data_IF_007024433323
#
_entry.id   IF_007024433323
#
_cell.length_a   1.000
_cell.length_b   1.000
_cell.length_c   1.000
_cell.angle_alpha   90.00
_cell.angle_beta   90.00
_cell.angle_gamma   90.00
#
_symmetry.space_group_name_H-M   'P 1'
#
loop_
_entity.id
_entity.type
_entity.pdbx_description
1 polymer ?
#
# COMPACT_ATOMS: atom_id res chain seq x y z
N UNK A 1 -3.19 -10.23 66.55
CA UNK A 1 -4.61 -10.32 65.54
C UNK A 1 -4.54 -8.91 64.63
N UNK A 2 -3.92 -9.53 63.26
CA UNK A 2 -4.28 -10.40 61.98
C UNK A 2 -5.67 -9.44 61.18
N UNK A 3 -5.30 -9.25 59.97
CA UNK A 3 -5.97 -9.11 59.25
C UNK A 3 -5.97 -7.67 59.05
N UNK A 4 -6.24 -6.71 57.45
CA UNK A 4 -6.41 -7.11 56.21
C UNK A 4 -5.05 -6.57 55.22
N UNK A 5 -4.12 -7.18 54.76
CA UNK A 5 -3.89 -6.72 53.45
C UNK A 5 -4.57 -6.84 52.40
N UNK A 6 -5.65 -6.04 51.89
CA UNK A 6 -6.33 -6.07 50.58
C UNK A 6 -5.36 -6.43 49.67
N UNK A 7 -5.81 -7.55 49.24
CA UNK A 7 -5.09 -7.51 47.97
C UNK A 7 -5.78 -7.72 46.94
N UNK A 8 -5.14 -6.30 46.32
CA UNK A 8 -6.09 -6.39 44.93
C UNK A 8 -6.18 -7.11 44.17
N UNK A 9 -7.10 -7.47 43.95
CA UNK A 9 -7.83 -8.41 42.88
C UNK A 9 -6.55 -7.93 41.64
N UNK A 10 -5.80 -8.50 41.57
CA UNK A 10 -4.78 -8.30 39.99
C UNK A 10 -5.68 -9.08 39.22
N UNK A 11 -6.21 -8.33 38.40
CA UNK A 11 -7.03 -8.87 37.61
C UNK A 11 -6.36 -9.53 36.13
N UNK A 12 -6.85 -10.48 36.62
CA UNK A 12 -6.36 -11.92 35.96
C UNK A 12 -6.52 -11.92 34.66
N UNK A 13 -6.66 -11.09 33.64
CA UNK A 13 -7.20 -11.17 32.24
C UNK A 13 -5.73 -10.44 31.54
N UNK A 14 -6.10 -11.28 30.20
CA UNK A 14 -4.29 -10.78 29.30
C UNK A 14 -4.45 -9.27 28.64
N UNK A 15 -6.02 -8.51 29.22
CA UNK A 15 -5.84 -7.32 28.57
C UNK A 15 -5.37 -6.22 29.56
N UNK A 16 -5.11 -7.03 30.88
CA UNK A 16 -4.70 -6.42 32.32
C UNK A 16 -2.42 -6.86 31.95
N UNK A 17 -2.69 -7.99 31.66
CA UNK A 17 -1.08 -8.29 31.32
C UNK A 17 -0.38 -7.16 30.07
N UNK A 18 -1.77 -6.89 29.06
CA UNK A 18 -1.36 -6.45 27.95
C UNK A 18 -1.35 -4.93 28.20
N UNK A 19 -1.54 -4.38 29.18
CA UNK A 19 -1.97 -2.72 29.74
C UNK A 19 -1.12 -2.27 30.89
N UNK A 20 -0.33 -3.16 31.40
CA UNK A 20 0.30 -3.18 32.54
C UNK A 20 1.23 -2.06 32.57
N UNK A 21 1.54 -1.35 33.60
CA UNK A 21 2.13 -0.32 33.79
C UNK A 21 3.69 -0.04 33.65
N UNK A 22 4.07 -1.48 33.96
CA UNK A 22 4.98 -1.88 34.14
C UNK A 22 5.27 -2.92 34.06
N UNK A 23 5.95 -3.66 32.50
CA UNK A 23 6.03 -5.05 31.80
C UNK A 23 7.25 -5.53 32.18
N UNK A 24 6.58 -6.75 32.52
CA UNK A 24 7.82 -8.13 33.04
C UNK A 24 9.24 -8.34 32.26
N UNK A 25 8.59 -8.41 31.11
CA UNK A 25 9.27 -8.43 29.44
C UNK A 25 9.12 -7.72 28.29
N UNK A 26 10.28 -7.68 27.14
CA UNK A 26 10.18 -6.98 25.97
C UNK A 26 9.23 -7.33 25.22
N UNK A 27 8.62 -8.45 25.25
CA UNK A 27 7.52 -9.46 24.69
C UNK A 27 6.69 -8.65 24.98
N UNK A 28 5.94 -8.55 26.68
CA UNK A 28 5.12 -7.70 26.82
C UNK A 28 5.00 -6.39 26.39
N UNK A 29 6.36 -5.54 26.58
CA UNK A 29 6.19 -4.33 26.81
C UNK A 29 6.22 -4.45 24.64
N UNK A 30 6.27 -4.95 24.07
CA UNK A 30 6.00 -5.01 22.66
C UNK A 30 4.48 -5.54 22.11
N UNK A 31 3.93 -6.11 23.15
CA UNK A 31 2.38 -6.85 22.57
C UNK A 31 1.87 -5.90 23.42
N UNK A 32 1.96 -5.03 24.24
CA UNK A 32 1.17 -4.21 25.21
C UNK A 32 1.19 -3.00 24.46
N UNK A 33 2.04 -2.55 23.50
CA UNK A 33 2.04 -1.44 22.38
C UNK A 33 1.36 -1.69 21.41
N UNK A 34 0.83 -2.71 20.95
CA UNK A 34 0.72 -3.25 19.53
C UNK A 34 -1.36 -2.79 20.00
N UNK A 35 -1.24 -3.99 21.14
CA UNK A 35 -2.84 -4.20 21.76
C UNK A 35 -3.61 -2.43 21.84
N UNK A 36 -2.01 -1.68 22.64
CA UNK A 36 -3.07 0.24 22.48
C UNK A 36 -3.26 0.50 21.09
N UNK A 37 -2.36 0.64 20.38
CA UNK A 37 -2.34 0.83 18.61
C UNK A 37 -3.50 0.10 18.48
N UNK A 38 -3.77 -0.93 18.31
CA UNK A 38 -4.86 -1.65 17.95
C UNK A 38 -6.39 -1.16 18.68
N UNK A 39 -6.39 -0.73 19.88
CA UNK A 39 -7.38 -0.40 20.53
C UNK A 39 -7.48 1.30 20.10
N UNK A 40 -6.62 2.15 19.56
CA UNK A 40 -6.75 3.00 19.42
C UNK A 40 -7.66 3.04 17.68
N UNK A 41 -6.61 2.54 16.80
CA UNK A 41 -7.01 1.74 15.41
C UNK A 41 -9.03 1.93 15.76
N UNK A 42 -8.84 0.85 16.47
CA UNK A 42 -10.45 -0.07 16.28
C UNK A 42 -11.68 1.04 16.80
N UNK A 43 -11.13 2.00 17.84
CA UNK A 43 -11.93 3.52 17.80
C UNK A 43 -12.12 4.38 16.68
N UNK A 44 -11.06 4.32 15.24
CA UNK A 44 -11.59 5.05 14.68
C UNK A 44 -12.46 4.34 13.16
N UNK A 45 -13.58 4.96 13.17
CA UNK A 45 -14.59 3.85 12.61
C UNK A 45 -14.33 4.15 10.91
N UNK A 46 -13.61 5.30 10.52
CA UNK A 46 -13.05 5.51 9.11
C UNK A 46 -11.92 4.28 8.72
N UNK A 47 -11.19 4.22 9.87
CA UNK A 47 -9.76 3.55 9.92
C UNK A 47 -10.66 1.76 9.65
N UNK A 48 -11.71 1.38 10.41
CA UNK A 48 -12.36 0.28 10.25
C UNK A 48 -12.64 0.04 9.04
N UNK A 49 -13.70 0.87 8.41
CA UNK A 49 -14.26 0.69 7.12
C UNK A 49 -12.97 0.68 6.20
N UNK A 50 -11.72 1.30 5.96
CA UNK A 50 -11.03 1.23 5.10
C UNK A 50 -10.01 -0.05 5.30
N UNK A 51 -9.83 -0.86 6.39
CA UNK A 51 -9.27 -1.79 6.72
C UNK A 51 -10.22 -2.95 6.17
N UNK A 52 -12.11 -2.99 6.40
CA UNK A 52 -12.99 -3.66 5.85
C UNK A 52 -12.67 -3.78 4.17
N UNK A 53 -12.81 -2.95 3.80
CA UNK A 53 -12.48 -2.48 2.15
C UNK A 53 -11.02 -3.31 1.58
N UNK A 54 -10.14 -3.21 2.40
CA UNK A 54 -8.82 -3.96 1.70
C UNK A 54 -8.94 -5.11 1.99
N UNK A 55 -9.82 -5.64 3.36
CA UNK A 55 -9.75 -7.17 3.32
C UNK A 55 -10.61 -7.47 2.80
N UNK A 56 -11.64 -7.43 2.27
CA UNK A 56 -13.02 -7.43 1.66
C UNK A 56 -11.62 -7.63 0.09
N UNK A 57 -11.22 -6.95 -0.63
CA UNK A 57 -10.20 -6.76 -1.95
C UNK A 57 -9.48 -7.85 -2.03
N UNK A 58 -8.76 -7.64 -0.57
CA UNK A 58 -7.62 -9.30 -0.47
C UNK A 58 -8.83 -10.75 -0.61
N UNK A 59 -9.68 -10.78 0.06
CA UNK A 59 -10.27 -11.67 -0.28
C UNK A 59 -11.01 -12.32 -1.47
N UNK A 60 -11.72 -10.85 -1.98
CA UNK A 60 -12.14 -11.22 -3.49
C UNK A 60 -10.75 -11.63 -4.48
N UNK A 61 -9.67 -11.19 -4.37
CA UNK A 61 -8.90 -11.42 -4.96
C UNK A 61 -8.14 -13.16 -4.70
N UNK A 62 -8.06 -13.38 -3.72
CA UNK A 62 -7.46 -14.64 -3.67
C UNK A 62 -8.52 -15.89 -3.62
N UNK A 63 -10.06 -15.49 -3.53
CA UNK A 63 -10.66 -16.25 -3.50
C UNK A 63 -11.55 -16.09 -4.92
N UNK A 64 -10.44 -15.44 -6.00
CA UNK A 64 -11.27 -15.02 -7.35
C UNK A 64 -11.67 -15.90 -8.23
N UNK A 65 -11.24 -17.40 -8.30
CA UNK A 65 -11.09 -18.44 -8.92
C UNK A 65 -12.36 -19.10 -8.07
N UNK A 66 -13.10 -18.85 -7.22
CA UNK A 66 -14.12 -19.48 -6.88
C UNK A 66 -15.35 -18.79 -6.62
N UNK A 67 -14.74 -17.27 -6.63
CA UNK A 67 -15.87 -16.06 -6.82
C UNK A 67 -16.75 -16.31 -8.83
N UNK A 68 -15.80 -16.27 -9.39
CA UNK A 68 -16.26 -16.48 -11.01
C UNK A 68 -15.49 -17.20 -11.80
N UNK A 69 -15.90 -17.70 -12.86
CA UNK A 69 -15.37 -18.27 -13.64
C UNK A 69 -14.10 -17.59 -14.86
N UNK A 70 -12.65 -17.84 -14.92
CA UNK A 70 -12.24 -17.49 -15.65
C UNK A 70 -12.24 -17.19 -16.64
N UNK A 71 -12.84 -18.04 -17.29
CA UNK A 71 -12.90 -18.07 -18.92
C UNK A 71 -13.98 -16.80 -19.43
N UNK A 72 -15.37 -16.87 -18.29
CA UNK A 72 -16.54 -15.58 -18.79
C UNK A 72 -15.33 -14.37 -18.49
N UNK A 73 -14.33 -14.24 -18.03
CA UNK A 73 -13.68 -12.85 -17.65
C UNK A 73 -12.83 -12.75 -18.90
N UNK A 74 -12.22 -13.61 -19.78
CA UNK A 74 -11.13 -13.71 -20.88
C UNK A 74 -11.67 -14.10 -22.03
N UNK A 75 -12.99 -14.81 -22.23
CA UNK A 75 -13.06 -15.59 -23.78
C UNK A 75 -14.37 -14.47 -24.17
N UNK A 76 -14.00 -14.00 -25.49
CA UNK A 76 -14.83 -13.34 -26.25
C UNK A 76 -16.13 -13.86 -26.84
N UNK A 77 -17.58 -13.26 -26.46
CA UNK A 77 -18.67 -14.40 -27.04
C UNK A 77 -19.03 -12.95 -27.75
N UNK A 78 -18.78 -12.82 -28.85
CA UNK A 78 -19.50 -11.68 -29.72
C UNK A 78 -21.37 -12.07 -29.40
N UNK A 79 -22.22 -12.95 -29.42
CA UNK A 79 -23.54 -12.65 -29.08
C UNK A 79 -23.89 -12.08 -27.96
N UNK A 80 -23.19 -12.24 -26.75
CA UNK A 80 -23.16 -11.50 -25.33
C UNK A 80 -22.42 -10.26 -25.49
N UNK A 81 -22.49 -9.37 -26.69
CA UNK A 81 -21.71 -8.23 -26.74
C UNK A 81 -22.91 -7.10 -25.96
N UNK A 82 -22.33 -6.12 -25.16
CA UNK A 82 -22.73 -5.22 -24.79
C UNK A 82 -24.38 -5.48 -23.99
N UNK A 83 -24.68 -6.59 -23.32
CA UNK A 83 -25.34 -7.26 -22.78
C UNK A 83 -25.83 -6.28 -21.21
N UNK A 84 -27.10 -5.82 -21.09
CA UNK A 84 -27.50 -5.17 -19.52
C UNK A 84 -27.35 -6.50 -18.47
N UNK A 85 -27.31 -6.02 -17.07
CA UNK A 85 -27.19 -6.59 -16.10
C UNK A 85 -28.65 -7.70 -16.05
N UNK A 86 -27.76 -9.52 -15.62
CA UNK A 86 -28.99 -10.23 -15.74
C UNK A 86 -28.18 -11.29 -14.52
N UNK A 87 -29.10 -12.55 -13.87
CA UNK A 87 -28.58 -13.29 -13.92
C UNK A 87 -27.10 -13.99 -13.87
N UNK A 88 -27.09 -14.19 -15.27
CA UNK A 88 -25.60 -15.15 -15.33
C UNK A 88 -24.76 -13.75 -15.96
N UNK A 89 -25.22 -12.59 -16.03
CA UNK A 89 -24.02 -11.69 -16.26
C UNK A 89 -24.54 -10.14 -15.18
N UNK A 90 -24.07 -10.57 -13.56
CA UNK A 90 -24.64 -9.51 -12.45
C UNK A 90 -24.12 -8.15 -12.88
N UNK A 91 -23.23 -7.35 -13.35
CA UNK A 91 -22.60 -5.97 -13.64
C UNK A 91 -22.45 -5.93 -15.86
N UNK A 92 -23.48 -6.98 -16.31
CA UNK A 92 -23.26 -7.08 -17.63
C UNK A 92 -22.02 -7.06 -18.06
N UNK A 93 -22.17 -7.47 -19.77
CA UNK A 93 -21.42 -7.62 -20.43
C UNK A 93 -20.17 -6.40 -20.98
N UNK A 94 -19.22 -6.76 -21.65
CA UNK A 94 -18.29 -5.50 -22.23
C UNK A 94 -18.40 -5.29 -23.81
N UNK A 95 -17.45 -4.80 -24.74
CA UNK A 95 -18.01 -4.41 -25.80
C UNK A 95 -17.27 -5.98 -26.54
N UNK A 96 -16.79 -6.91 -26.21
CA UNK A 96 -16.64 -8.40 -26.38
C UNK A 96 -17.25 -9.37 -25.77
N UNK A 97 -18.27 -8.98 -25.20
CA UNK A 97 -19.03 -10.44 -24.55
C UNK A 97 -18.38 -10.67 -23.60
N UNK A 98 -17.36 -10.15 -22.68
CA UNK A 98 -17.23 -10.80 -21.39
C UNK A 98 -17.53 -10.26 -20.24
N UNK A 99 -17.96 -11.20 -19.24
CA UNK A 99 -18.46 -10.98 -18.66
C UNK A 99 -17.96 -9.62 -17.20
N UNK A 100 -18.62 -9.11 -17.23
CA UNK A 100 -17.57 -7.35 -15.82
C UNK A 100 -17.61 -7.94 -14.66
N UNK A 101 -18.41 -8.72 -13.86
CA UNK A 101 -18.41 -9.07 -12.81
C UNK A 101 -17.03 -9.74 -12.80
N UNK A 102 -17.03 -10.96 -13.59
CA UNK A 102 -15.85 -11.72 -13.25
C UNK A 102 -14.70 -11.38 -13.80
N UNK A 103 -14.78 -10.23 -14.84
CA UNK A 103 -13.21 -8.93 -14.72
C UNK A 103 -12.95 -8.28 -13.87
N UNK A 104 -14.02 -7.60 -12.77
CA UNK A 104 -13.74 -7.00 -11.74
C UNK A 104 -13.27 -7.58 -10.85
N UNK A 105 -13.52 -9.14 -10.48
CA UNK A 105 -13.00 -9.96 -9.33
C UNK A 105 -11.62 -10.79 -10.35
N UNK A 106 -11.38 -11.14 -11.30
CA UNK A 106 -9.96 -10.88 -11.95
C UNK A 106 -9.17 -9.89 -11.69
N UNK A 107 -9.52 -8.72 -12.14
CA UNK A 107 -8.92 -7.45 -12.01
C UNK A 107 -8.59 -7.09 -10.97
N UNK A 108 -9.04 -7.76 -9.27
CA UNK A 108 -8.91 -7.18 -8.42
C UNK A 108 -7.17 -7.89 -7.82
N UNK A 109 -6.53 -8.97 -8.40
CA UNK A 109 -5.73 -9.30 -8.32
C UNK A 109 -4.50 -8.88 -8.72
N UNK A 110 -4.93 -8.59 -10.25
CA UNK A 110 -4.12 -7.50 -11.52
C UNK A 110 -3.44 -6.25 -10.18
N UNK A 111 -4.51 -5.48 -9.86
CA UNK A 111 -4.56 -4.27 -8.60
C UNK A 111 -3.12 -4.97 -7.95
N UNK A 112 -3.72 -5.74 -7.09
CA UNK A 112 -2.98 -6.16 -5.81
C UNK A 112 -1.72 -6.52 -5.96
N UNK A 113 -1.12 -7.30 -7.01
CA UNK A 113 -0.21 -7.35 -7.87
C UNK A 113 1.05 -5.80 -8.19
N UNK A 114 0.24 -5.10 -8.58
CA UNK A 114 0.78 -3.96 -8.97
C UNK A 114 1.37 -3.17 -7.80
N UNK A 115 0.06 -3.19 -6.93
CA UNK A 115 0.62 -2.63 -5.37
C UNK A 115 1.36 -3.33 -4.79
N UNK A 116 1.61 -4.51 -4.54
CA UNK A 116 2.71 -5.19 -3.94
C UNK A 116 4.04 -5.15 -4.54
N UNK A 117 4.03 -4.88 -6.21
CA UNK A 117 5.12 -5.52 -6.52
C UNK A 117 6.26 -3.66 -6.42
N UNK A 118 5.12 -2.40 -6.88
CA UNK A 118 5.28 -1.78 -6.66
C UNK A 118 6.09 -0.81 -4.66
N UNK A 119 5.13 -1.75 -3.93
CA UNK A 119 5.72 -1.74 -2.52
C UNK A 119 6.84 -2.21 -2.27
N UNK A 120 7.38 -3.60 -3.10
CA UNK A 120 8.56 -4.36 -2.38
C UNK A 120 9.99 -3.67 -3.34
N UNK A 121 9.80 -2.90 -4.61
CA UNK A 121 11.06 -1.99 -5.09
C UNK A 121 10.95 -0.55 -4.22
N UNK A 122 9.93 0.33 -4.38
CA UNK A 122 9.65 1.87 -3.99
C UNK A 122 10.70 1.92 -2.09
N UNK A 123 10.38 0.48 -1.52
CA UNK A 123 10.59 0.81 -0.45
C UNK A 123 12.42 0.82 0.13
N UNK A 124 12.82 -0.66 -0.58
CA UNK A 124 14.07 -0.96 -0.57
C UNK A 124 14.64 -0.12 -1.46
N UNK A 125 14.16 1.03 -2.16
CA UNK A 125 15.12 1.98 -3.20
C UNK A 125 15.42 2.88 -2.15
N UNK A 126 14.04 3.35 -1.83
CA UNK A 126 14.22 4.49 -1.04
C UNK A 126 15.06 4.42 0.07
N UNK A 127 14.53 3.69 0.95
CA UNK A 127 15.74 2.75 2.30
C UNK A 127 16.90 3.43 1.98
N UNK A 128 17.55 2.53 0.49
CA UNK A 128 18.90 2.87 0.44
C UNK A 128 19.18 3.87 -0.21
N UNK A 129 18.63 4.82 -0.32
CA UNK A 129 19.25 5.96 -0.55
C UNK A 129 18.94 7.19 0.56
N UNK A 130 17.88 6.77 1.27
CA UNK A 130 17.64 7.77 2.46
C UNK A 130 18.58 7.26 3.62
N UNK A 131 18.78 6.15 4.14
CA UNK A 131 19.71 5.67 4.94
C UNK A 131 21.32 6.36 4.98
N UNK A 132 21.23 6.37 3.98
CA UNK A 132 22.92 6.68 3.82
C UNK A 132 23.01 7.65 4.04
N UNK A 133 22.01 8.87 3.02
CA UNK A 133 21.82 10.09 3.38
C UNK A 133 22.03 10.69 4.51
N UNK A 134 21.22 10.40 5.42
CA UNK A 134 20.66 10.92 6.50
C UNK A 134 21.87 10.20 7.50
N UNK A 135 22.60 9.27 7.36
CA UNK A 135 23.37 8.53 8.31
C UNK A 135 25.13 8.91 8.00
N UNK A 136 25.43 9.12 6.98
CA UNK A 136 26.61 9.65 5.93
C UNK A 136 26.86 11.63 6.28
N UNK A 137 25.76 11.95 6.11
CA UNK A 137 26.03 13.19 6.25
C UNK A 137 26.83 14.53 4.97
N UNK A 138 26.67 15.49 5.26
CA UNK A 138 27.76 16.08 4.31
C UNK A 138 27.48 16.01 2.74
N UNK A 139 28.89 15.42 1.90
CA UNK A 139 28.47 15.59 0.79
C UNK A 139 28.00 14.35 0.17
N UNK A 140 27.64 13.52 1.03
CA UNK A 140 26.57 11.88 0.56
C UNK A 140 25.17 12.12 0.40
N UNK A 141 25.02 12.88 1.25
CA UNK A 141 23.59 13.55 1.65
C UNK A 141 23.16 14.71 0.54
N UNK A 142 23.88 15.57 0.40
CA UNK A 142 24.09 16.67 -0.61
C UNK A 142 23.73 15.82 -1.91
N UNK A 143 24.24 14.79 -2.72
CA UNK A 143 24.30 13.99 -3.85
C UNK A 143 23.22 13.62 -3.93
N UNK A 144 23.01 12.46 -2.87
CA UNK A 144 21.66 11.70 -2.85
C UNK A 144 19.94 12.35 -3.09
N UNK A 145 20.35 13.64 -1.88
CA UNK A 145 19.19 14.21 -2.08
C UNK A 145 18.80 15.34 -3.30
N UNK A 146 20.05 15.83 -3.74
CA UNK A 146 20.32 16.48 -5.32
C UNK A 146 19.57 15.33 -6.28
N UNK A 147 19.91 13.93 -6.37
CA UNK A 147 19.01 13.39 -7.02
C UNK A 147 18.15 12.81 -6.68
N UNK A 148 17.19 13.04 -5.68
CA UNK A 148 15.91 12.96 -5.21
C UNK A 148 15.28 14.13 -5.41
N UNK A 149 15.50 15.53 -5.63
CA UNK A 149 15.01 16.77 -6.23
C UNK A 149 14.63 16.57 -7.41
N UNK A 150 15.55 16.16 -8.13
CA UNK A 150 15.27 15.96 -9.53
C UNK A 150 14.80 15.42 -9.90
N UNK A 151 14.08 14.30 -9.29
CA UNK A 151 12.60 13.17 -9.34
C UNK A 151 11.52 14.12 -9.13
N UNK A 152 11.57 14.83 -7.77
CA UNK A 152 10.76 15.35 -7.27
C UNK A 152 10.60 16.73 -8.13
N UNK A 153 10.64 17.16 -8.76
CA UNK A 153 10.78 18.71 -9.73
C UNK A 153 9.60 18.19 -10.60
N UNK A 154 9.25 17.06 -11.24
CA UNK A 154 8.60 16.72 -12.40
C UNK A 154 7.18 16.01 -11.85
N UNK A 155 6.20 16.21 -12.68
CA UNK A 155 4.85 15.83 -12.56
C UNK A 155 5.01 13.99 -11.89
N UNK A 156 4.74 13.48 -10.98
CA UNK A 156 4.83 12.31 -11.18
C UNK A 156 4.03 11.50 -12.00
N UNK A 157 2.84 11.59 -12.68
CA UNK A 157 2.25 11.22 -13.37
C UNK A 157 3.06 11.25 -14.45
N UNK A 158 3.35 12.66 -15.01
CA UNK A 158 4.09 13.02 -16.63
C UNK A 158 5.43 11.80 -16.51
N UNK A 159 5.87 11.65 -15.65
CA UNK A 159 7.39 10.95 -15.65
C UNK A 159 6.86 9.50 -15.43
N UNK A 160 6.15 9.39 -15.00
CA UNK A 160 5.72 7.48 -15.08
C UNK A 160 5.09 7.46 -16.70
N UNK A 161 4.27 8.15 -16.98
CA UNK A 161 3.88 8.15 -18.20
C UNK A 161 5.24 7.99 -19.22
N UNK A 162 5.81 8.72 -19.50
CA UNK A 162 6.80 8.98 -19.62
C UNK A 162 7.93 7.98 -19.91
N UNK A 163 8.26 6.92 -19.08
CA UNK A 163 8.93 5.97 -18.48
C UNK A 163 8.13 4.24 -18.92
N UNK A 164 6.72 4.89 -18.83
CA UNK A 164 5.71 3.38 -19.67
C UNK A 164 5.53 3.70 -20.71
N UNK A 165 5.66 4.83 -21.69
CA UNK A 165 5.89 5.27 -23.17
C UNK A 165 7.78 4.59 -24.08
N UNK A 166 8.45 4.67 -23.06
CA UNK A 166 9.00 3.66 -23.33
C UNK A 166 9.87 2.66 -22.75
N UNK A 167 9.53 2.36 -22.01
CA UNK A 167 9.06 1.14 -21.84
C UNK A 167 7.95 -0.40 -22.63
N UNK A 168 7.21 0.30 -22.74
CA UNK A 168 6.18 -0.51 -23.80
C UNK A 168 5.38 -0.30 -23.23
N UNK A 169 4.03 -1.04 -23.45
CA UNK A 169 2.97 -1.77 -22.98
C UNK A 169 3.13 -3.17 -22.15
N UNK A 170 2.34 -2.89 -20.64
CA UNK A 170 2.80 -4.49 -19.96
C UNK A 170 2.63 -3.69 -18.28
N UNK A 171 2.25 -5.04 -17.44
CA UNK A 171 1.75 -5.19 -16.28
C UNK A 171 3.44 -4.56 -15.55
N UNK A 172 4.43 -5.20 -15.99
CA UNK A 172 5.78 -5.77 -15.33
C UNK A 172 6.47 -4.29 -15.76
N UNK A 173 6.14 -3.72 -17.17
CA UNK A 173 6.66 -2.07 -17.28
C UNK A 173 6.23 -0.77 -16.89
N UNK A 174 4.57 -0.98 -16.33
CA UNK A 174 3.99 -0.53 -15.80
C UNK A 174 4.52 -0.02 -14.40
N UNK A 175 4.95 -1.04 -13.82
CA UNK A 175 5.05 -1.53 -12.30
C UNK A 175 6.87 -1.13 -12.38
N UNK A 176 7.94 -0.83 -13.27
CA UNK A 176 8.87 -0.08 -13.14
C UNK A 176 8.67 1.12 -13.41
N UNK A 177 7.69 1.51 -14.68
CA UNK A 177 7.67 3.31 -14.48
C UNK A 177 6.97 4.16 -13.24
N UNK A 178 6.42 3.54 -12.34
CA UNK A 178 5.85 3.83 -11.04
C UNK A 178 6.72 3.73 -9.97
N UNK A 179 7.48 2.58 -9.74
CA UNK A 179 8.89 2.39 -9.18
C UNK A 179 9.70 3.76 -9.46
N UNK A 180 10.10 3.67 -10.60
CA UNK A 180 11.24 4.94 -10.59
C UNK A 180 10.67 6.55 -10.60
N UNK A 181 9.92 6.40 -10.25
CA UNK A 181 9.00 7.62 -10.15
C UNK A 181 8.67 7.87 -8.63
N UNK A 182 8.00 6.57 -8.14
CA UNK A 182 7.50 6.73 -7.16
C UNK A 182 8.69 6.80 -5.18
N UNK A 183 9.80 6.27 -5.50
CA UNK A 183 11.05 6.34 -4.38
C UNK A 183 11.35 7.84 -3.81
N UNK A 184 11.78 8.58 -4.43
CA UNK A 184 12.05 9.76 -3.85
C UNK A 184 11.26 10.66 -2.34
N UNK A 185 9.93 9.88 -2.37
CA UNK A 185 9.28 10.48 -1.01
C UNK A 185 9.97 9.95 0.24
N UNK A 186 10.28 8.06 0.02
CA UNK A 186 10.60 7.21 0.65
C UNK A 186 12.23 7.23 0.95
N UNK A 187 13.21 8.00 0.25
CA UNK A 187 14.46 8.51 0.54
C UNK A 187 14.46 9.91 1.26
N UNK A 188 13.31 10.32 1.06
CA UNK A 188 13.42 11.80 1.82
C UNK A 188 12.58 11.51 3.23
N UNK A 189 11.86 10.22 3.46
CA UNK A 189 11.61 9.91 5.11
C UNK A 189 12.10 9.67 5.79
N UNK A 190 13.31 8.27 4.90
CA UNK A 190 14.24 7.76 6.12
C UNK A 190 15.60 8.23 6.13
N UNK A 191 15.96 9.78 5.58
CA UNK A 191 16.57 10.47 5.55
C UNK A 191 16.17 11.16 6.68
N UNK A 192 15.54 11.58 7.25
CA UNK A 192 14.74 12.58 8.02
C UNK A 192 14.79 11.62 9.42
N UNK A 193 14.56 10.19 9.39
CA UNK A 193 14.56 9.45 10.42
C UNK A 193 15.53 8.95 10.89
N UNK A 194 16.82 8.90 9.80
CA UNK A 194 17.98 9.01 10.23
C UNK A 194 18.66 9.82 11.13
N UNK A 195 18.41 11.03 10.66
CA UNK A 195 18.79 12.50 11.17
C UNK A 195 18.74 12.58 12.55
N UNK A 196 17.56 12.23 13.02
CA UNK A 196 16.93 12.57 14.03
C UNK A 196 17.68 10.87 15.15
N UNK A 197 17.28 10.19 14.67
CA UNK A 197 17.97 8.32 15.15
C UNK A 197 19.50 8.35 15.24
N UNK A 198 20.29 9.05 14.43
CA UNK A 198 21.56 9.03 14.44
C UNK A 198 22.42 9.43 15.44
N UNK A 199 21.39 10.75 16.23
CA UNK A 199 22.03 11.59 17.39
C UNK A 199 21.56 11.02 19.02
N UNK A 200 20.73 9.73 18.86
CA UNK A 200 20.27 9.51 20.01
C UNK A 200 21.62 8.63 20.90
N UNK A 201 21.74 8.89 22.31
CA UNK A 201 22.53 8.00 23.12
C UNK A 201 23.12 6.91 22.89
N UNK A 202 21.48 5.90 22.26
CA UNK A 202 22.24 4.30 22.79
C UNK A 202 22.51 4.04 21.22
N UNK A 203 22.99 4.91 20.33
CA UNK A 203 23.37 4.86 18.39
C UNK A 203 24.92 4.73 18.94
N UNK A 204 25.41 6.08 19.86
CA UNK A 204 26.72 6.57 19.96
C UNK A 204 27.43 5.14 20.99
N UNK A 205 26.46 4.92 22.36
CA UNK A 205 27.13 3.85 22.67
C UNK A 205 27.38 2.54 21.77
N UNK A 206 26.79 2.31 20.84
CA UNK A 206 26.70 0.91 19.60
C UNK A 206 28.06 1.40 19.21
N UNK A 207 28.35 2.54 18.78
CA UNK A 207 29.36 2.79 17.80
C UNK A 207 30.41 2.94 18.48
N UNK A 208 30.68 3.38 20.10
CA UNK A 208 31.76 3.58 20.93
C UNK A 208 32.08 1.80 21.40
N UNK A 209 31.04 0.80 20.68
CA UNK A 209 31.57 -0.76 21.27
C UNK A 209 32.32 -1.09 19.93
N UNK A 210 32.37 -0.52 19.12
CA UNK A 210 32.77 -0.80 17.69
C UNK A 210 32.13 -1.77 16.22
N UNK A 211 30.68 -0.99 16.62
CA UNK A 211 29.89 -1.51 15.16
C UNK A 211 29.84 -0.83 14.24
N UNK A 212 30.10 -1.25 13.09
CA UNK A 212 30.37 -0.78 11.54
C UNK A 212 29.18 0.09 11.40
N UNK A 213 29.43 1.30 10.39
CA UNK A 213 28.05 1.68 10.04
C UNK A 213 26.74 0.95 9.19
N UNK A 214 27.48 -0.15 8.60
CA UNK A 214 26.43 -0.73 8.06
C UNK A 214 25.42 -1.54 8.77
N UNK A 215 26.01 -2.39 10.25
CA UNK A 215 25.50 -2.62 10.94
C UNK A 215 24.63 -2.14 11.97
N UNK A 216 25.11 -0.63 11.99
CA UNK A 216 24.41 0.33 12.71
C UNK A 216 23.11 0.49 11.94
N UNK A 217 23.12 0.70 10.65
CA UNK A 217 22.17 0.65 9.47
C UNK A 217 20.94 0.28 9.70
N UNK A 218 21.49 -1.17 9.76
CA UNK A 218 20.63 -2.46 9.18
C UNK A 218 19.91 -2.83 10.91
N UNK A 219 20.98 -2.73 11.67
CA UNK A 219 20.35 -3.52 13.22
C UNK A 219 19.82 -2.54 14.30
N UNK A 220 19.47 -0.83 14.14
CA UNK A 220 19.26 0.03 14.87
C UNK A 220 18.48 1.10 14.01
N UNK A 221 18.83 1.29 12.82
CA UNK A 221 18.17 2.04 12.30
C UNK A 221 16.82 2.03 11.37
N UNK A 222 17.04 0.77 10.51
CA UNK A 222 16.13 0.32 9.67
C UNK A 222 15.30 0.18 10.91
N UNK A 223 14.86 -0.85 11.72
CA UNK A 223 13.72 -1.33 12.00
C UNK A 223 12.76 -0.29 12.96
N UNK A 224 13.42 0.72 13.42
CA UNK A 224 12.99 2.00 13.57
C UNK A 224 12.31 3.35 12.60
N UNK A 225 12.95 2.67 11.18
CA UNK A 225 11.93 3.78 10.65
C UNK A 225 10.84 3.08 9.78
N UNK A 226 10.92 1.58 9.51
CA UNK A 226 9.65 0.73 8.79
C UNK A 226 8.42 1.00 9.26
N UNK A 227 8.06 1.25 11.03
CA UNK A 227 6.76 1.53 10.88
C UNK A 227 6.32 3.03 10.37
N UNK A 228 6.79 3.71 10.37
CA UNK A 228 6.77 5.47 9.17
C UNK A 228 6.69 4.97 7.71
N UNK A 229 7.68 4.09 7.35
CA UNK A 229 7.31 3.57 5.94
C UNK A 229 6.53 2.84 5.74
N UNK A 230 5.78 2.25 6.37
CA UNK A 230 4.77 1.13 5.88
C UNK A 230 3.36 1.91 6.21
N UNK A 231 3.12 2.88 7.47
CA UNK A 231 1.94 4.16 6.95
C UNK A 231 2.22 4.54 6.12
N UNK A 232 3.28 5.05 5.49
CA UNK A 232 3.28 5.74 4.28
C UNK A 232 3.21 5.17 2.83
N UNK A 233 3.65 3.93 2.78
CA UNK A 233 3.25 3.28 1.96
C UNK A 233 2.04 2.69 1.64
N UNK A 234 1.16 2.61 3.12
CA UNK A 234 -0.07 2.85 2.58
C UNK A 234 -1.09 3.53 1.92
N UNK A 235 -0.60 4.93 2.67
CA UNK A 235 -1.10 6.17 2.05
C UNK A 235 -0.89 6.19 0.77
N UNK A 236 0.02 6.38 0.39
CA UNK A 236 0.57 6.04 -1.32
C UNK A 236 0.19 5.28 -2.08
N UNK A 237 -0.81 4.09 -1.54
CA UNK A 237 -1.30 2.71 -2.42
C UNK A 237 -2.23 3.49 -3.45
N UNK A 238 -3.08 4.13 -2.97
CA UNK A 238 -4.24 5.10 -3.69
C UNK A 238 -3.40 5.98 -4.50
N UNK A 239 -2.64 6.42 -4.52
CA UNK A 239 -1.76 6.88 -5.84
C UNK A 239 -1.55 6.20 -6.54
N UNK A 240 -0.85 5.00 -6.17
CA UNK A 240 -0.64 4.11 -7.33
C UNK A 240 -1.00 3.01 -8.26
N UNK A 241 -2.45 3.27 -7.38
CA UNK A 241 -3.61 2.57 -8.32
C UNK A 241 -4.31 3.20 -9.40
N UNK A 242 -4.34 4.93 -8.92
CA UNK A 242 -4.61 5.96 -9.72
C UNK A 242 -3.66 5.68 -10.65
N UNK A 243 -2.25 5.62 -10.56
CA UNK A 243 -1.48 6.10 -11.62
C UNK A 243 -1.40 4.69 -12.54
N UNK A 244 -1.83 3.51 -11.98
CA UNK A 244 -1.79 2.22 -12.43
C UNK A 244 -2.86 1.72 -13.51
N UNK A 245 -3.98 2.56 -13.08
CA UNK A 245 -5.23 3.20 -13.53
C UNK A 245 -5.20 3.60 -14.74
N UNK A 246 -4.42 5.16 -14.49
CA UNK A 246 -4.18 5.72 -15.43
C UNK A 246 -3.27 5.57 -16.55
N UNK A 247 -1.96 4.12 -16.24
CA UNK A 247 -1.32 3.86 -17.54
C UNK A 247 -2.32 2.72 -18.44
N UNK A 248 -2.84 1.80 -17.75
CA UNK A 248 -3.57 0.86 -18.07
C UNK A 248 -4.97 1.78 -18.84
N UNK A 249 -5.47 3.04 -18.45
CA UNK A 249 -6.42 3.82 -19.22
C UNK A 249 -5.43 4.23 -20.76
N UNK A 250 -4.66 4.42 -20.95
CA UNK A 250 -3.89 5.03 -21.91
C UNK A 250 -3.13 3.86 -22.54
N UNK A 251 -3.53 2.53 -22.73
CA UNK A 251 -3.10 1.59 -23.24
C UNK A 251 -2.12 1.19 -22.56
N UNK A 252 -1.06 1.32 -21.66
CA UNK A 252 0.24 1.16 -21.09
C UNK A 252 0.40 0.02 -20.23
N UNK A 253 -0.75 -0.43 -19.64
CA UNK A 253 -0.76 -1.44 -18.61
C UNK A 253 -1.75 -2.60 -19.23
N UNK A 254 -1.35 -3.23 -18.59
CA UNK A 254 -2.21 -4.89 -18.97
C UNK A 254 -2.68 -4.51 -20.67
N UNK A 255 -2.40 -5.83 -21.19
CA UNK A 255 -2.84 -6.29 -22.64
C UNK A 255 -4.16 -7.05 -22.46
N UNK A 256 -4.90 -6.74 -23.33
CA UNK A 256 -6.30 -7.82 -23.54
C UNK A 256 -5.33 -9.32 -23.46
N UNK A 257 -5.98 -10.18 -23.16
CA UNK A 257 -7.48 -10.89 -22.40
C UNK A 257 -7.33 -10.20 -20.80
N UNK A 258 -6.28 -9.20 -20.67
CA UNK A 258 -6.33 -9.22 -18.83
C UNK A 258 -7.30 -8.33 -18.34
N UNK A 259 -8.07 -8.72 -17.54
CA UNK A 259 -9.09 -7.83 -16.75
C UNK A 259 -8.38 -6.72 -16.22
N UNK A 260 -7.50 -5.77 -16.45
CA UNK A 260 -7.11 -4.57 -15.60
C UNK A 260 -8.06 -3.39 -15.73
N UNK A 261 -8.40 -2.73 -14.53
CA UNK A 261 -9.45 -1.57 -14.30
C UNK A 261 -9.53 -0.83 -15.08
N UNK A 262 -8.09 0.03 -15.26
CA UNK A 262 -7.77 1.24 -15.91
C UNK A 262 -8.29 0.88 -17.60
N UNK A 263 -7.64 -0.48 -18.07
CA UNK A 263 -7.97 -0.25 -19.24
C UNK A 263 -9.81 -1.36 -19.81
N UNK A 264 -10.10 -1.70 -18.57
CA UNK A 264 -11.88 -1.70 -18.60
C UNK A 264 -12.49 -0.61 -18.91
N UNK A 265 -11.66 0.92 -18.02
CA UNK A 265 -12.69 2.58 -17.90
C UNK A 265 -12.36 2.88 -19.09
N UNK A 266 -11.39 2.47 -20.11
CA UNK A 266 -10.85 3.06 -21.59
C UNK A 266 -11.70 2.55 -22.25
N UNK A 267 -11.95 1.57 -22.55
CA UNK A 267 -12.94 -0.12 -23.50
C UNK A 267 -14.20 0.99 -23.32
N UNK A 268 -14.84 1.16 -22.03
CA UNK A 268 -15.95 1.47 -21.75
C UNK A 268 -16.29 3.32 -22.23
N UNK A 269 -15.24 4.09 -22.12
CA UNK A 269 -15.70 5.21 -22.67
C UNK A 269 -16.20 5.05 -24.02
N UNK A 270 -16.18 4.68 -24.89
CA UNK A 270 -16.58 4.75 -26.59
C UNK A 270 -18.43 4.53 -26.10
N UNK A 271 -18.68 4.00 -24.95
CA UNK A 271 -19.67 3.54 -24.87
C UNK A 271 -20.73 3.89 -23.87
N UNK A 272 -20.08 5.06 -23.11
CA UNK A 272 -20.73 5.38 -21.54
C UNK A 272 -22.15 6.08 -21.82
N UNK A 273 -22.61 6.72 -22.70
CA UNK A 273 -23.61 7.42 -22.69
C UNK A 273 -25.09 6.27 -23.02
N UNK A 274 -24.72 5.24 -23.15
CA UNK A 274 -25.83 3.92 -23.84
C UNK A 274 -25.88 2.60 -22.64
N UNK A 275 -24.42 2.55 -22.70
CA UNK A 275 -23.91 1.31 -21.62
C UNK A 275 -23.11 1.64 -20.58
N UNK A 276 -23.33 2.30 -19.48
CA UNK A 276 -23.06 3.23 -18.60
C UNK A 276 -22.30 2.01 -18.01
N UNK A 277 -22.39 0.88 -17.74
CA UNK A 277 -22.26 0.18 -16.73
C UNK A 277 -19.91 -0.40 -17.16
N UNK A 278 -20.53 -0.58 -18.47
CA UNK A 278 -18.77 -0.91 -19.25
C UNK A 278 -17.75 -0.05 -18.63
N UNK A 279 -17.90 1.87 -18.49
CA UNK A 279 -16.73 1.85 -17.64
C UNK A 279 -16.91 2.28 -16.17
N UNK A 280 -18.35 2.53 -16.00
CA UNK A 280 -18.51 2.83 -14.40
C UNK A 280 -18.46 1.92 -13.08
N UNK A 281 -18.29 0.71 -13.80
CA UNK A 281 -18.30 -0.68 -12.74
C UNK A 281 -16.44 -0.20 -12.52
N UNK A 282 -15.81 -1.05 -13.23
CA UNK A 282 -14.32 -0.87 -12.82
C UNK A 282 -13.92 0.24 -12.14
N UNK A 283 -14.45 1.29 -12.88
CA UNK A 283 -14.13 2.52 -12.28
C UNK A 283 -14.80 3.46 -10.62
N UNK A 284 -15.94 2.33 -10.16
CA UNK A 284 -15.83 2.19 -8.71
C UNK A 284 -15.32 1.34 -8.04
N UNK A 285 -15.09 -0.17 -8.91
CA UNK A 285 -13.65 -0.42 -8.21
C UNK A 285 -12.62 0.13 -7.76
N UNK A 286 -12.32 0.89 -8.49
CA UNK A 286 -11.21 2.00 -8.44
C UNK A 286 -11.42 2.74 -7.16
N UNK A 287 -12.45 3.45 -7.43
CA UNK A 287 -12.56 4.38 -6.38
C UNK A 287 -12.62 3.86 -4.81
N UNK A 288 -13.31 2.90 -5.07
CA UNK A 288 -13.61 1.96 -3.18
C UNK A 288 -12.58 1.55 -2.96
N UNK A 289 -11.53 1.11 -3.99
CA UNK A 289 -10.38 0.85 -3.14
C UNK A 289 -9.13 1.64 -2.71
N UNK A 290 -9.33 2.57 -3.90
CA UNK A 290 -8.78 3.88 -3.22
C UNK A 290 -9.23 4.57 -1.98
N UNK A 291 -10.04 5.42 -2.23
CA UNK A 291 -10.72 5.36 -0.51
C UNK A 291 -10.26 3.93 0.80
N UNK A 292 -10.32 3.13 0.27
CA UNK A 292 -10.17 2.09 1.27
C UNK A 292 -8.68 2.27 1.97
N UNK A 293 -7.76 2.01 1.07
CA UNK A 293 -6.45 2.28 1.48
C UNK A 293 -5.82 3.76 1.78
N UNK A 294 -6.40 4.75 1.53
CA UNK A 294 -6.87 5.88 1.98
C UNK A 294 -6.82 5.80 3.65
N UNK A 295 -8.30 5.59 3.83
CA UNK A 295 -8.55 5.57 5.52
C UNK A 295 -7.71 4.36 6.20
N UNK A 296 -7.84 3.13 5.25
CA UNK A 296 -6.50 2.65 6.31
C UNK A 296 -5.33 3.39 6.46
N UNK A 297 -4.63 4.09 5.59
CA UNK A 297 -3.58 4.37 5.98
C UNK A 297 -3.41 6.25 6.92
N UNK A 298 -4.71 6.30 6.95
CA UNK A 298 -4.90 7.47 7.80
C UNK A 298 -5.18 7.20 9.32
N UNK A 299 -5.87 5.58 9.32
CA UNK A 299 -6.01 5.00 10.50
C UNK A 299 -4.79 4.50 11.14
N UNK A 300 -3.92 3.98 10.48
CA UNK A 300 -2.24 3.31 10.90
C UNK A 300 -1.56 4.79 11.23
N UNK A 301 -1.83 5.84 10.48
CA UNK A 301 -1.08 7.31 10.85
C UNK A 301 -1.76 7.59 12.35
N UNK A 302 -3.01 7.64 12.71
CA UNK A 302 -3.55 7.68 14.02
C UNK A 302 -3.35 7.18 14.80
N UNK A 303 -3.31 5.99 14.62
CA UNK A 303 -2.57 5.12 15.75
C UNK A 303 -0.84 4.65 16.11
N UNK A 304 0.05 5.82 15.01
CA UNK A 304 1.07 5.53 14.84
C UNK A 304 1.75 6.46 16.03
N UNK A 305 0.68 8.06 15.53
CA UNK A 305 1.22 9.20 16.24
C UNK A 305 0.86 9.48 17.98
N UNK A 306 0.08 8.19 18.21
CA UNK A 306 -0.46 8.03 19.87
C UNK A 306 0.92 7.22 20.43
N UNK A 307 1.95 7.21 20.07
CA UNK A 307 3.06 6.50 20.09
C UNK A 307 4.25 7.82 20.59
N UNK A 308 4.34 8.68 20.12
CA UNK A 308 5.13 9.81 19.64
C UNK A 308 4.97 11.29 21.33
#
# INVERSE_FOLDING_TARGET
>A
MAGALSSGAISSGARAWLLSPAPASRAQARCGRWFRAWLGFRRNKLAMAGLLIVLLLVLMAVFAPLIADRQAATLQVLADRLQPASWQHPFGTDELGRDIFARVVFGSRITLTIVAMVGVIVVPVGLAIGLPAGYFGGVVDTVLMRLTDIFLAFPRLVLALAFAAALGPGIENAVIAIALTAWPPYARLARAETLTSRRAEYIQAVELQGASPLRIIATQIVPLCLPSVIIRLTLDMAGIILTAAGLGFLGLGAQPPAPEWGAMVSAGRQVLLDQWWVATIPGLAIFIVSLGFNLLGDGLRDAGDARS
#
